data_IF_058608263345
#
_entry.id   IF_058608263345
#
_cell.length_a   1.000
_cell.length_b   1.000
_cell.length_c   1.000
_cell.angle_alpha   90.00
_cell.angle_beta   90.00
_cell.angle_gamma   90.00
#
_symmetry.space_group_name_H-M   'P 1'
#
loop_
_entity.id
_entity.type
_entity.pdbx_description
1 polymer ?
#
# COMPACT_ATOMS: atom_id res chain seq x y z
N UNK A 1 -11.46 15.51 6.35
CA UNK A 1 -11.12 16.10 4.97
C UNK A 1 -11.02 14.45 3.87
N UNK A 2 -11.26 14.50 3.05
CA UNK A 2 -10.91 12.88 2.70
C UNK A 2 -9.61 13.26 1.59
N UNK A 3 -8.54 12.42 1.89
CA UNK A 3 -7.05 12.58 1.36
C UNK A 3 -7.28 12.12 -0.34
N UNK A 4 -6.94 13.68 -0.44
CA UNK A 4 -6.44 13.49 -2.12
C UNK A 4 -6.06 12.29 -2.54
N UNK A 5 -6.26 12.01 -3.60
CA UNK A 5 -5.68 10.78 -4.28
C UNK A 5 -5.20 11.62 -5.03
N UNK A 6 -3.97 11.59 -5.34
CA UNK A 6 -2.52 11.85 -7.12
C UNK A 6 -2.36 10.56 -7.20
N UNK A 7 -1.27 11.19 -8.66
CA UNK A 7 -0.56 9.90 -8.62
C UNK A 7 -1.64 9.16 -9.78
N UNK A 8 -0.93 7.95 -10.18
CA UNK A 8 -1.39 6.20 -10.86
C UNK A 8 -2.37 5.85 -10.11
N UNK A 9 -2.55 6.09 -8.97
CA UNK A 9 -3.66 5.36 -8.05
C UNK A 9 -4.82 6.31 -8.31
N UNK A 10 -4.93 7.98 -8.30
CA UNK A 10 -6.06 8.68 -8.49
C UNK A 10 -6.70 8.25 -10.10
N UNK A 11 -5.40 8.29 -11.41
CA UNK A 11 -5.88 7.78 -12.64
C UNK A 11 -6.39 6.93 -12.67
N UNK A 12 -6.36 5.74 -12.18
CA UNK A 12 -7.07 4.64 -12.02
C UNK A 12 -8.66 4.37 -11.26
N UNK A 13 -8.28 4.96 -10.06
CA UNK A 13 -9.54 4.95 -9.48
C UNK A 13 -10.68 6.12 -10.17
N UNK A 14 -10.08 7.08 -10.85
CA UNK A 14 -11.27 7.79 -11.76
C UNK A 14 -11.88 7.16 -12.66
N UNK A 15 -10.93 6.71 -13.13
CA UNK A 15 -11.77 5.81 -14.79
C UNK A 15 -12.45 4.48 -14.43
N UNK A 16 -11.96 3.24 -13.09
CA UNK A 16 -13.22 2.75 -12.48
C UNK A 16 -14.15 2.79 -11.77
N UNK A 17 -14.18 3.87 -11.42
CA UNK A 17 -15.51 4.32 -10.42
C UNK A 17 -16.18 4.81 -11.64
N UNK A 18 -15.59 5.67 -12.40
CA UNK A 18 -16.54 6.17 -14.04
C UNK A 18 -17.08 4.94 -14.41
N UNK A 19 -16.52 4.42 -15.30
CA UNK A 19 -17.06 2.73 -15.33
C UNK A 19 -17.88 2.27 -14.74
N UNK A 20 -18.03 1.91 -13.65
CA UNK A 20 -18.65 1.50 -12.59
C UNK A 20 -20.19 1.68 -12.38
N UNK A 21 -19.92 3.45 -12.43
CA UNK A 21 -21.47 4.29 -12.21
C UNK A 21 -22.03 4.07 -13.88
N UNK A 22 -21.30 3.91 -15.06
CA UNK A 22 -21.98 4.14 -16.31
C UNK A 22 -21.83 2.46 -16.99
N UNK A 23 -21.75 1.70 -16.97
CA UNK A 23 -21.35 0.56 -17.54
C UNK A 23 -22.67 -0.65 -17.44
N UNK A 24 -23.46 -0.38 -16.54
CA UNK A 24 -24.45 -1.19 -16.23
C UNK A 24 -25.63 -0.67 -16.94
N UNK A 25 -25.55 0.84 -16.83
CA UNK A 25 -26.77 1.59 -17.65
C UNK A 25 -26.82 1.47 -18.85
N UNK A 26 -25.60 1.53 -19.70
CA UNK A 26 -25.11 1.33 -20.82
C UNK A 26 -25.65 0.03 -21.84
N UNK A 27 -24.83 -0.89 -20.85
CA UNK A 27 -25.18 -2.60 -21.02
C UNK A 27 -26.88 -2.46 -20.94
N UNK A 28 -27.38 -1.98 -20.01
CA UNK A 28 -28.68 -2.10 -20.42
C UNK A 28 -29.74 -1.44 -21.60
N UNK A 29 -29.48 -0.63 -21.55
CA UNK A 29 -29.48 0.51 -23.00
C UNK A 29 -29.42 -0.82 -24.09
N UNK A 30 -27.95 -1.06 -24.25
CA UNK A 30 -27.01 -1.58 -25.19
C UNK A 30 -27.99 -3.05 -25.62
N UNK A 31 -28.35 -3.64 -24.37
CA UNK A 31 -28.92 -5.03 -24.53
C UNK A 31 -30.32 -4.91 -25.35
N UNK A 32 -31.08 -3.77 -24.87
CA UNK A 32 -32.29 -3.55 -25.09
C UNK A 32 -33.01 -3.28 -26.57
N UNK A 33 -31.54 -2.49 -27.46
CA UNK A 33 -31.65 -1.99 -28.83
C UNK A 33 -31.27 -3.05 -29.60
N UNK A 34 -30.06 -3.93 -29.27
CA UNK A 34 -29.87 -5.30 -29.90
C UNK A 34 -30.77 -6.57 -30.11
N UNK A 35 -31.41 -7.14 -28.90
CA UNK A 35 -32.19 -7.89 -28.77
C UNK A 35 -31.26 -8.82 -27.89
N UNK A 36 -30.05 -8.83 -27.18
CA UNK A 36 -29.06 -9.67 -26.75
C UNK A 36 -29.86 -9.90 -25.25
N UNK A 37 -29.48 -11.07 -25.02
CA UNK A 37 -30.25 -11.77 -23.54
C UNK A 37 -28.97 -11.42 -22.51
N UNK A 38 -29.26 -11.13 -21.30
CA UNK A 38 -28.53 -10.74 -19.90
C UNK A 38 -27.73 -11.90 -19.89
N UNK A 39 -27.80 -13.41 -20.59
CA UNK A 39 -26.93 -14.15 -19.87
C UNK A 39 -26.07 -14.03 -20.90
N UNK A 40 -26.04 -13.53 -22.14
CA UNK A 40 -25.10 -13.79 -22.93
C UNK A 40 -23.96 -12.52 -22.77
N UNK A 41 -24.40 -11.45 -22.48
CA UNK A 41 -23.90 -10.26 -22.03
C UNK A 41 -24.12 -9.89 -20.75
N UNK A 42 -23.48 -10.66 -19.92
CA UNK A 42 -23.97 -9.90 -18.38
C UNK A 42 -23.65 -8.77 -17.80
N UNK A 43 -24.13 -8.71 -16.15
CA UNK A 43 -22.99 -7.10 -16.16
C UNK A 43 -22.09 -7.58 -15.22
N UNK A 44 -21.25 -6.18 -15.76
CA UNK A 44 -19.45 -6.72 -14.83
C UNK A 44 -19.21 -6.78 -13.44
N UNK A 45 -19.35 -7.92 -12.59
CA UNK A 45 -19.41 -8.37 -11.60
C UNK A 45 -18.67 -7.36 -10.44
N UNK A 46 -17.24 -7.48 -11.44
CA UNK A 46 -15.62 -6.27 -10.27
C UNK A 46 -15.25 -5.20 -11.22
N UNK A 47 -15.03 -4.32 -10.86
CA UNK A 47 -13.96 -3.30 -11.19
C UNK A 47 -13.17 -2.97 -10.49
N UNK A 48 -12.42 -3.42 -10.85
CA UNK A 48 -10.80 -3.72 -10.33
C UNK A 48 -9.43 -2.72 -10.45
N UNK A 49 -8.65 -2.05 -9.61
CA UNK A 49 -7.76 -1.19 -10.23
C UNK A 49 -6.16 -1.81 -10.07
N UNK A 50 -6.10 -3.07 -9.98
CA UNK A 50 -4.78 -3.99 -9.71
C UNK A 50 -5.28 -5.16 -10.51
N UNK A 51 -3.48 -5.92 -10.74
CA UNK A 51 -4.00 -7.04 -11.41
C UNK A 51 -3.89 -8.39 -10.25
N UNK A 52 -5.36 -8.96 -10.35
CA UNK A 52 -5.96 -10.16 -9.29
C UNK A 52 -5.11 -11.46 -9.91
N UNK A 53 -4.36 -12.16 -8.64
CA UNK A 53 -3.69 -13.63 -8.88
C UNK A 53 -4.69 -14.51 -9.33
N UNK A 54 -5.75 -14.17 -8.96
CA UNK A 54 -6.80 -15.31 -9.20
C UNK A 54 -8.46 -14.16 -9.88
N UNK A 55 -8.96 -14.70 -11.18
CA UNK A 55 -9.70 -14.25 -11.16
C UNK A 55 -11.25 -15.03 -11.31
N UNK A 56 -11.95 -14.74 -10.15
CA UNK A 56 -12.84 -15.77 -9.59
C UNK A 56 -14.29 -15.31 -9.99
N UNK A 57 -14.34 -13.86 -10.41
CA UNK A 57 -15.76 -13.78 -11.05
C UNK A 57 -15.75 -12.77 -12.14
N UNK A 58 -17.12 -13.46 -12.72
CA UNK A 58 -17.15 -12.68 -14.66
C UNK A 58 -18.63 -12.19 -14.92
N UNK A 59 -18.16 -11.12 -15.68
CA UNK A 59 -17.45 -10.59 -16.40
C UNK A 59 -16.80 -9.83 -15.09
N UNK A 60 -15.45 -9.30 -15.57
CA UNK A 60 -14.74 -8.42 -14.78
C UNK A 60 -13.94 -7.48 -15.62
N UNK A 61 -14.33 -5.89 -14.85
CA UNK A 61 -13.24 -4.74 -15.70
C UNK A 61 -12.13 -4.33 -14.62
N UNK A 62 -11.01 -4.32 -15.33
CA UNK A 62 -9.74 -4.41 -14.77
C UNK A 62 -8.74 -2.76 -15.68
N UNK A 63 -8.54 -1.66 -14.79
CA UNK A 63 -8.24 -0.35 -15.40
C UNK A 63 -6.88 -0.23 -14.52
N UNK A 64 -5.92 -0.25 -15.36
CA UNK A 64 -4.43 0.28 -15.22
C UNK A 64 -3.81 1.40 -15.50
N UNK A 65 -2.57 1.87 -15.27
CA UNK A 65 -1.62 2.30 -15.23
C UNK A 65 -0.35 1.64 -15.91
N UNK A 66 -0.27 1.77 -16.83
CA UNK A 66 0.81 1.04 -17.69
C UNK A 66 2.34 2.27 -17.69
N UNK A 67 1.93 3.56 -18.08
CA UNK A 67 3.07 4.24 -18.10
C UNK A 67 3.08 5.99 -17.66
N UNK A 68 4.03 7.05 -16.87
CA UNK A 68 3.33 7.69 -17.20
C UNK A 68 4.48 8.49 -18.41
N UNK A 69 3.21 8.94 -18.99
CA UNK A 69 4.24 9.65 -20.34
C UNK A 69 4.29 10.87 -20.68
N UNK A 70 4.23 11.57 -19.65
CA UNK A 70 4.64 13.77 -19.64
C UNK A 70 4.11 13.63 -18.57
N UNK A 71 4.89 14.96 -17.70
CA UNK A 71 5.02 15.56 -16.57
C UNK A 71 5.19 17.10 -17.22
N UNK A 72 3.97 17.87 -17.32
CA UNK A 72 4.53 19.48 -18.09
C UNK A 72 3.58 20.33 -16.34
N UNK A 73 4.69 21.33 -16.34
CA UNK A 73 4.33 21.89 -14.93
C UNK A 73 3.16 23.07 -16.02
N UNK A 74 1.51 22.82 -15.30
CA UNK A 74 0.31 23.65 -15.61
C UNK A 74 0.45 25.22 -15.47
N UNK A 75 1.14 25.39 -13.72
CA UNK A 75 0.62 26.55 -13.32
C UNK A 75 2.18 27.12 -12.81
N UNK A 76 2.78 28.51 -13.01
CA UNK A 76 4.00 28.89 -12.41
C UNK A 76 3.75 30.20 -11.29
N UNK A 77 2.54 30.06 -11.20
CA UNK A 77 2.28 31.28 -9.47
C UNK A 77 3.16 30.99 -8.30
N UNK A 78 3.84 32.12 -8.18
CA UNK A 78 4.84 31.91 -7.61
C UNK A 78 4.08 31.82 -5.54
N UNK A 79 4.39 31.26 -4.82
CA UNK A 79 4.39 31.13 -2.99
C UNK A 79 2.84 30.07 -3.20
N UNK A 80 2.49 29.26 -4.71
CA UNK A 80 1.25 28.21 -4.43
C UNK A 80 2.59 26.87 -4.94
N UNK A 81 1.67 25.84 -4.25
CA UNK A 81 1.89 24.65 -4.86
C UNK A 81 1.73 24.51 -6.21
N UNK A 82 3.16 23.60 -6.76
CA UNK A 82 3.05 23.59 -8.28
C UNK A 82 1.70 22.80 -9.19
N UNK A 83 1.30 23.03 -10.06
CA UNK A 83 0.49 22.04 -10.60
C UNK A 83 0.75 21.45 -12.05
N UNK A 84 0.84 20.42 -11.89
CA UNK A 84 1.31 19.68 -13.19
C UNK A 84 0.21 19.00 -14.12
N UNK A 85 -0.21 18.85 -15.22
CA UNK A 85 -0.49 18.27 -16.70
C UNK A 85 0.40 16.47 -16.75
N UNK A 86 -0.45 16.01 -16.17
CA UNK A 86 0.56 14.51 -16.16
C UNK A 86 -0.57 13.64 -17.14
N UNK A 87 0.74 13.36 -18.12
CA UNK A 87 -0.19 12.03 -19.38
C UNK A 87 0.12 10.98 -18.84
N UNK A 88 -1.13 9.98 -18.49
CA UNK A 88 -0.72 8.32 -18.09
C UNK A 88 -1.34 8.11 -19.27
N UNK A 89 -0.26 6.73 -19.63
CA UNK A 89 -1.15 6.00 -20.49
C UNK A 89 -1.62 4.22 -19.74
N UNK A 90 -3.08 4.69 -20.11
CA UNK A 90 -3.85 3.82 -19.53
C UNK A 90 -4.23 2.44 -20.09
N UNK A 91 -4.71 1.68 -19.48
CA UNK A 91 -5.20 0.08 -20.57
C UNK A 91 -5.90 -0.30 -19.07
N UNK A 92 -7.44 -0.63 -20.26
CA UNK A 92 -8.47 -1.46 -19.27
C UNK A 92 -9.22 -2.19 -20.01
N UNK A 93 -8.98 -3.49 -19.22
CA UNK A 93 -9.67 -5.13 -19.44
C UNK A 93 -10.78 -5.25 -19.07
N UNK A 94 -11.39 -5.66 -20.50
CA UNK A 94 -12.80 -6.34 -20.06
C UNK A 94 -12.88 -7.79 -20.22
N UNK A 95 -12.39 -8.51 -18.78
CA UNK A 95 -12.60 -10.10 -19.23
C UNK A 95 -14.13 -10.27 -18.87
N UNK A 96 -14.16 -11.48 -20.01
CA UNK A 96 -15.30 -13.15 -20.13
C UNK A 96 -15.25 -14.63 -20.08
N UNK A 97 -16.32 -14.70 -19.30
CA UNK A 97 -16.28 -16.03 -19.55
C UNK A 97 -17.79 -16.61 -20.41
N UNK A 98 -17.82 -17.35 -20.80
CA UNK A 98 -18.92 -18.17 -21.10
C UNK A 98 -18.66 -19.80 -21.12
N UNK A 99 -19.72 -20.15 -21.69
CA UNK A 99 -19.73 -21.78 -22.03
C UNK A 99 -19.81 -21.66 -23.96
N UNK A 100 -18.75 -22.32 -24.46
CA UNK A 100 -18.71 -22.27 -25.91
C UNK A 100 -18.07 -20.97 -26.42
N UNK A 101 -17.26 -21.28 -27.63
CA UNK A 101 -16.35 -20.41 -28.20
C UNK A 101 -17.10 -19.34 -28.54
N UNK A 102 -18.21 -19.52 -29.54
CA UNK A 102 -18.76 -18.47 -30.56
C UNK A 102 -19.11 -17.38 -29.19
N UNK A 103 -20.41 -18.05 -28.37
CA UNK A 103 -20.28 -16.98 -27.10
C UNK A 103 -19.52 -16.40 -26.81
N UNK A 104 -18.61 -17.07 -25.81
CA UNK A 104 -17.52 -16.50 -24.93
C UNK A 104 -16.67 -15.05 -26.15
N UNK A 105 -16.76 -15.13 -27.25
CA UNK A 105 -16.22 -14.04 -28.40
C UNK A 105 -16.86 -12.98 -28.96
N UNK A 106 -18.08 -13.47 -28.76
CA UNK A 106 -19.45 -12.36 -28.83
C UNK A 106 -19.77 -11.71 -27.60
N UNK A 107 -19.42 -12.50 -26.60
CA UNK A 107 -19.68 -11.26 -25.78
C UNK A 107 -18.52 -10.55 -24.85
N UNK A 108 -17.51 -10.63 -25.37
CA UNK A 108 -16.08 -10.14 -25.16
C UNK A 108 -16.31 -8.61 -26.17
N UNK A 109 -16.91 -9.36 -27.28
CA UNK A 109 -16.33 -8.20 -28.65
C UNK A 109 -18.01 -7.26 -28.29
N UNK A 110 -18.58 -7.46 -27.89
CA UNK A 110 -19.99 -6.39 -27.17
C UNK A 110 -19.75 -5.59 -26.01
N UNK A 111 -18.78 -6.35 -24.83
CA UNK A 111 -18.20 -5.77 -23.81
C UNK A 111 -17.39 -4.55 -24.29
N UNK A 112 -16.75 -5.09 -25.23
CA UNK A 112 -15.74 -3.96 -25.91
C UNK A 112 -16.02 -2.69 -26.36
N UNK A 113 -17.07 -3.54 -26.66
CA UNK A 113 -18.01 -1.87 -27.58
C UNK A 113 -18.66 -1.13 -26.54
N UNK A 114 -19.16 -1.52 -25.53
CA UNK A 114 -19.85 -0.70 -24.67
C UNK A 114 -18.91 -0.12 -23.77
N UNK A 115 -17.47 -0.78 -23.15
CA UNK A 115 -16.56 -0.16 -22.63
C UNK A 115 -15.87 1.27 -23.59
N UNK A 116 -15.85 0.78 -24.30
CA UNK A 116 -15.19 1.96 -25.43
C UNK A 116 -16.23 3.01 -25.39
N UNK A 117 -17.36 2.84 -26.05
CA UNK A 117 -18.96 4.03 -26.02
C UNK A 117 -18.69 4.63 -24.68
N UNK A 118 -18.60 3.93 -23.40
CA UNK A 118 -18.29 4.63 -22.53
C UNK A 118 -17.42 5.60 -21.78
N UNK A 119 -15.59 5.10 -22.68
CA UNK A 119 -14.72 6.15 -22.44
C UNK A 119 -14.98 7.29 -23.44
N UNK A 120 -15.89 6.94 -24.77
CA UNK A 120 -15.77 7.89 -25.75
C UNK A 120 -16.90 9.10 -25.50
N UNK A 121 -17.89 8.89 -24.74
CA UNK A 121 -19.21 9.54 -24.83
C UNK A 121 -19.33 10.59 -23.14
N UNK A 122 -18.07 9.90 -22.41
CA UNK A 122 -17.64 10.69 -20.82
C UNK A 122 -15.95 10.56 -20.53
N UNK A 123 -15.46 11.47 -21.87
CA UNK A 123 -14.10 11.54 -21.89
C UNK A 123 -13.73 12.41 -20.38
N UNK A 124 -14.41 13.11 -20.11
CA UNK A 124 -14.07 13.90 -18.67
C UNK A 124 -14.69 12.95 -17.35
N UNK A 125 -14.72 11.82 -17.68
CA UNK A 125 -15.03 11.13 -16.49
C UNK A 125 -16.19 11.13 -15.24
N UNK A 126 -17.50 12.23 -16.25
CA UNK A 126 -18.44 12.73 -15.03
C UNK A 126 -19.46 12.13 -14.92
N UNK A 127 -19.59 11.49 -14.00
CA UNK A 127 -20.78 10.59 -13.47
C UNK A 127 -21.84 11.11 -13.79
N UNK A 128 -23.19 10.87 -14.19
CA UNK A 128 -24.64 11.69 -13.79
C UNK A 128 -24.74 12.32 -12.56
N UNK A 129 -25.24 13.62 -12.33
CA UNK A 129 -25.48 14.21 -11.19
C UNK A 129 -24.54 14.57 -9.91
N UNK A 130 -23.14 14.03 -10.06
CA UNK A 130 -22.43 13.99 -9.62
C UNK A 130 -21.46 15.33 -9.61
N UNK A 131 -21.13 15.86 -9.21
CA UNK A 131 -19.73 17.15 -9.37
C UNK A 131 -18.70 16.02 -10.20
N UNK A 132 -18.02 16.99 -11.25
CA UNK A 132 -17.00 16.64 -11.62
C UNK A 132 -16.17 16.08 -10.30
N UNK A 133 -15.11 15.18 -10.73
CA UNK A 133 -14.54 14.63 -9.97
C UNK A 133 -13.17 15.59 -10.35
N UNK A 134 -13.29 16.60 -9.58
CA UNK A 134 -12.49 17.95 -9.22
C UNK A 134 -11.44 17.88 -8.33
N UNK A 135 -10.14 17.74 -7.83
CA UNK A 135 -9.55 17.90 -6.59
C UNK A 135 -9.90 19.53 -6.59
N UNK A 136 -9.95 19.57 -5.06
CA UNK A 136 -10.61 20.90 -4.66
C UNK A 136 -9.63 22.70 -5.27
N UNK A 137 -10.41 23.32 -6.01
CA UNK A 137 -9.96 24.39 -6.39
C UNK A 137 -9.20 24.70 -7.80
N UNK A 138 -9.31 23.37 -8.56
CA UNK A 138 -8.39 23.95 -9.92
C UNK A 138 -9.89 23.67 -10.77
N UNK A 139 -9.53 24.48 -12.06
CA UNK A 139 -10.46 24.18 -13.37
C UNK A 139 -9.64 22.63 -14.20
N UNK A 140 -9.18 21.53 -13.30
CA UNK A 140 -8.66 20.82 -14.20
C UNK A 140 -9.75 19.75 -14.60
N UNK A 141 -9.64 19.23 -15.88
CA UNK A 141 -10.59 17.81 -16.32
C UNK A 141 -10.05 16.68 -16.31
N UNK A 142 -9.95 15.87 -15.59
CA UNK A 142 -9.43 14.28 -15.66
C UNK A 142 -10.21 14.34 -17.19
N UNK A 143 -9.45 14.45 -18.44
CA UNK A 143 -10.08 13.89 -19.25
C UNK A 143 -8.92 12.54 -20.11
N UNK A 144 -9.37 11.97 -20.71
CA UNK A 144 -9.45 10.84 -21.94
C UNK A 144 -8.66 11.50 -23.02
N UNK A 145 -7.73 11.56 -23.88
CA UNK A 145 -7.75 11.47 -25.13
C UNK A 145 -8.70 10.96 -26.02
N UNK A 146 -9.77 11.20 -26.35
CA UNK A 146 -10.35 9.90 -27.46
C UNK A 146 -9.77 9.71 -28.88
N UNK A 147 -8.64 10.26 -29.25
CA UNK A 147 -7.72 10.08 -30.18
C UNK A 147 -6.74 8.95 -30.23
N UNK A 148 -6.46 8.94 -29.00
CA UNK A 148 -5.26 7.62 -28.65
C UNK A 148 -5.81 6.61 -28.15
N UNK A 149 -7.75 6.33 -28.09
CA UNK A 149 -8.14 4.86 -27.79
C UNK A 149 -7.93 3.55 -28.88
N UNK A 150 -7.55 2.52 -28.43
CA UNK A 150 -6.80 1.55 -29.66
C UNK A 150 -7.59 0.57 -28.63
N UNK A 151 -7.82 -0.65 -29.28
CA UNK A 151 -8.17 -2.06 -28.90
C UNK A 151 -7.58 -3.43 -29.19
N UNK A 152 -7.44 -4.11 -28.88
CA UNK A 152 -6.59 -5.53 -28.56
C UNK A 152 -7.58 -6.88 -27.73
N UNK A 153 -7.64 -7.56 -28.97
CA UNK A 153 -8.05 -8.96 -28.53
C UNK A 153 -7.47 -10.03 -28.00
N UNK A 154 -7.27 -10.57 -27.21
CA UNK A 154 -6.81 -12.23 -26.72
C UNK A 154 -7.33 -13.35 -26.99
N UNK A 155 -6.33 -14.07 -27.41
CA UNK A 155 -7.15 -15.69 -27.60
C UNK A 155 -7.80 -15.97 -26.86
N UNK A 156 -7.95 -16.78 -27.37
CA UNK A 156 -9.32 -17.91 -26.69
C UNK A 156 -8.31 -18.72 -25.31
N UNK A 157 -8.76 -18.64 -24.60
CA UNK A 157 -8.30 -19.69 -23.76
C UNK A 157 -9.32 -20.98 -22.93
N UNK A 158 -9.64 -21.80 -23.16
CA UNK A 158 -10.21 -22.75 -22.65
C UNK A 158 -9.95 -23.22 -21.25
N UNK A 159 -10.99 -22.97 -20.68
CA UNK A 159 -10.87 -24.10 -18.99
C UNK A 159 -11.40 -25.48 -19.21
N UNK A 160 -11.29 -25.84 -17.44
CA UNK A 160 -12.26 -26.97 -17.75
C UNK A 160 -13.95 -26.95 -17.85
N UNK A 161 -14.55 -28.06 -18.38
CA UNK A 161 -15.99 -28.18 -18.42
C UNK A 161 -16.14 -26.85 -19.52
N UNK A 162 -15.84 -27.12 -21.09
CA UNK A 162 -15.95 -26.55 -21.68
C UNK A 162 -16.60 -24.76 -21.84
N UNK A 163 -15.92 -24.42 -20.89
CA UNK A 163 -15.92 -22.87 -21.01
C UNK A 163 -14.37 -22.66 -21.29
N UNK A 164 -14.90 -21.09 -21.47
CA UNK A 164 -13.83 -20.36 -22.89
C UNK A 164 -13.73 -18.84 -21.83
N UNK A 165 -12.68 -18.58 -21.48
CA UNK A 165 -11.93 -17.39 -21.48
C UNK A 165 -11.56 -16.14 -22.41
N UNK A 166 -12.06 -15.11 -22.32
CA UNK A 166 -11.63 -14.60 -23.63
C UNK A 166 -11.15 -12.72 -22.87
N UNK A 167 -10.50 -12.16 -23.50
CA UNK A 167 -10.15 -10.83 -22.94
C UNK A 167 -10.10 -9.85 -24.20
N UNK A 168 -10.58 -8.59 -23.65
CA UNK A 168 -10.59 -7.52 -24.44
C UNK A 168 -9.25 -6.26 -23.62
N UNK A 169 -8.39 -5.27 -24.55
CA UNK A 169 -8.16 -4.72 -23.74
C UNK A 169 -8.00 -2.95 -24.55
N UNK A 170 -8.31 -2.08 -24.07
CA UNK A 170 -8.46 -0.46 -24.48
C UNK A 170 -7.06 -0.18 -23.83
N UNK A 171 -6.24 0.82 -25.24
CA UNK A 171 -5.26 1.17 -24.13
C UNK A 171 -5.81 2.89 -24.37
N UNK A 172 -5.55 3.87 -23.97
CA UNK A 172 -5.97 4.93 -23.99
C UNK A 172 -4.74 6.21 -23.42
N UNK A 173 -4.62 7.61 -23.86
CA UNK A 173 -4.45 8.34 -22.67
C UNK A 173 -4.81 9.32 -21.79
N UNK A 174 -5.06 9.44 -20.56
CA UNK A 174 -5.68 9.96 -19.76
C UNK A 174 -4.59 11.11 -18.72
N UNK A 175 -5.18 12.65 -19.30
CA UNK A 175 -5.02 13.62 -18.46
C UNK A 175 -5.46 14.11 -17.28
N UNK A 176 -4.12 14.16 -16.54
CA UNK A 176 -5.28 14.29 -14.98
C UNK A 176 -3.63 15.59 -15.01
N UNK A 177 -5.12 16.81 -14.32
CA UNK A 177 -4.01 17.80 -13.28
C UNK A 177 -3.50 17.64 -11.69
N UNK A 178 -2.18 17.53 -11.65
CA UNK A 178 -2.03 17.06 -10.09
C UNK A 178 -1.33 18.15 -9.40
N UNK A 179 -1.51 18.12 -8.29
CA UNK A 179 -0.89 19.26 -7.37
C UNK A 179 0.38 18.71 -6.44
N UNK A 180 1.00 18.96 -6.90
CA UNK A 180 2.97 18.72 -5.67
C UNK A 180 2.66 19.35 -4.53
N UNK A 181 1.57 18.76 -4.04
CA UNK A 181 2.32 19.29 -2.01
C UNK A 181 3.34 19.94 -2.15
N UNK A 182 4.45 20.63 -1.81
CA UNK A 182 5.60 20.65 -1.32
C UNK A 182 5.37 20.72 -0.07
N UNK A 183 6.32 19.47 0.74
CA UNK A 183 6.13 19.06 2.04
C UNK A 183 7.30 20.67 2.67
N UNK A 184 6.46 21.50 3.28
CA UNK A 184 7.70 22.47 3.68
C UNK A 184 8.38 21.74 5.00
N UNK A 185 9.72 21.31 4.67
CA UNK A 185 10.72 20.76 5.19
C UNK A 185 10.71 21.82 6.49
N UNK A 186 10.27 22.73 6.05
CA UNK A 186 11.07 23.66 8.05
C UNK A 186 9.41 23.73 9.19
N UNK A 187 8.40 23.14 8.59
CA UNK A 187 7.34 23.33 9.32
C UNK A 187 6.75 21.93 8.73
N UNK A 188 7.01 20.66 9.71
CA UNK A 188 5.90 19.68 9.84
C UNK A 188 5.47 20.32 10.87
N UNK A 189 4.74 20.91 11.18
CA UNK A 189 3.41 20.85 12.47
C UNK A 189 2.75 20.32 12.13
N UNK A 190 3.22 19.12 12.54
CA UNK A 190 1.93 17.61 13.19
C UNK A 190 0.32 17.82 13.71
N UNK A 191 -0.12 18.08 12.46
CA UNK A 191 -2.11 17.91 12.55
C UNK A 191 -2.27 17.03 11.54
N UNK A 192 -1.84 17.15 10.27
CA UNK A 192 -2.31 16.51 9.22
C UNK A 192 -1.84 15.76 8.31
N UNK A 193 -0.19 14.88 8.71
CA UNK A 193 0.28 13.69 7.99
C UNK A 193 0.04 12.62 9.46
N UNK A 194 -1.17 12.41 9.55
CA UNK A 194 -1.19 10.76 10.29
C UNK A 194 -0.80 9.45 8.91
N UNK A 195 0.45 9.95 8.29
CA UNK A 195 1.34 9.10 8.33
C UNK A 195 1.63 8.16 9.29
N UNK A 196 1.14 7.52 10.17
CA UNK A 196 1.37 6.64 11.56
C UNK A 196 2.70 6.08 11.04
N UNK A 197 3.71 6.55 10.53
CA UNK A 197 5.00 5.74 11.14
C UNK A 197 4.67 5.33 12.11
N UNK A 198 4.61 3.88 11.79
CA UNK A 198 4.58 2.91 12.50
C UNK A 198 6.21 2.73 13.37
N UNK A 199 5.96 4.22 14.08
CA UNK A 199 7.28 4.29 14.76
C UNK A 199 7.86 2.99 15.68
N UNK A 200 8.46 1.98 14.92
CA UNK A 200 8.34 0.32 15.06
C UNK A 200 9.80 0.73 16.35
N UNK A 201 9.64 0.25 17.14
CA UNK A 201 10.85 0.14 18.45
C UNK A 201 11.69 -0.73 17.72
N UNK A 202 13.12 -1.23 18.29
CA UNK A 202 14.23 -1.72 18.07
C UNK A 202 13.75 -3.64 18.27
N UNK A 203 13.99 -4.18 17.82
CA UNK A 203 14.36 -5.50 17.54
C UNK A 203 14.81 -5.96 19.28
N UNK A 204 14.49 -7.43 19.87
CA UNK A 204 15.73 -7.76 20.85
C UNK A 204 16.74 -7.92 20.66
N UNK A 205 17.59 -7.18 21.66
CA UNK A 205 19.20 -7.63 21.61
C UNK A 205 19.63 -9.72 21.71
N UNK A 206 20.50 -10.33 20.90
CA UNK A 206 20.41 -11.53 20.96
C UNK A 206 22.12 -11.62 21.69
N UNK A 207 22.06 -12.89 21.77
CA UNK A 207 23.48 -13.79 22.02
C UNK A 207 23.53 -12.72 23.54
N UNK A 208 22.51 -12.96 24.68
CA UNK A 208 22.85 -11.93 26.05
C UNK A 208 23.74 -13.14 26.66
N UNK A 209 25.09 -12.64 27.32
CA UNK A 209 25.69 -13.38 28.23
C UNK A 209 26.15 -12.64 29.75
N UNK A 210 26.06 -13.56 30.61
CA UNK A 210 26.54 -13.11 31.94
C UNK A 210 28.12 -13.72 32.45
N UNK A 211 28.61 -12.96 33.25
CA UNK A 211 30.16 -13.22 33.41
C UNK A 211 29.74 -12.62 35.30
N UNK A 212 29.82 -13.41 36.45
CA UNK A 212 29.90 -13.21 37.74
C UNK A 212 31.41 -12.78 37.65
N UNK A 213 31.09 -11.29 38.40
CA UNK A 213 32.67 -10.86 39.21
C UNK A 213 32.69 -10.78 40.62
N UNK A 214 33.60 -9.95 41.35
CA UNK A 214 32.81 -9.87 42.74
C UNK A 214 31.91 -8.61 43.20
N UNK A 215 30.67 -8.91 43.61
CA UNK A 215 29.51 -8.48 43.87
C UNK A 215 29.24 -7.98 42.84
N UNK A 216 29.35 -7.99 41.60
CA UNK A 216 28.88 -7.38 40.11
C UNK A 216 28.77 -8.53 39.02
N UNK A 217 27.70 -8.20 37.60
CA UNK A 217 27.63 -9.06 36.78
C UNK A 217 27.87 -8.46 35.89
N UNK A 218 29.08 -8.68 34.64
CA UNK A 218 29.09 -8.17 33.60
C UNK A 218 28.31 -8.94 32.63
N UNK A 219 27.32 -7.62 31.44
CA UNK A 219 27.20 -8.17 30.94
C UNK A 219 27.49 -7.73 29.45
N UNK A 220 27.45 -8.86 28.51
CA UNK A 220 27.32 -8.81 26.78
C UNK A 220 26.20 -9.29 26.20
N UNK A 221 25.73 -8.42 25.16
CA UNK A 221 25.17 -8.68 24.04
C UNK A 221 25.37 -8.21 22.53
N UNK A 222 24.51 -8.77 21.65
CA UNK A 222 24.68 -8.76 20.56
C UNK A 222 23.92 -7.45 20.00
N UNK A 223 23.98 -6.26 19.97
CA UNK A 223 23.24 -5.01 19.20
C UNK A 223 21.98 -5.89 18.21
N UNK A 224 20.58 -4.96 18.48
CA UNK A 224 19.56 -5.56 17.79
C UNK A 224 19.76 -5.26 15.63
N UNK A 225 19.78 -5.99 15.34
CA UNK A 225 19.73 -5.95 13.69
C UNK A 225 19.08 -5.02 12.86
N UNK A 226 17.89 -4.73 13.76
CA UNK A 226 17.21 -3.69 13.63
C UNK A 226 16.87 -2.92 14.27
N UNK A 227 17.08 -1.56 14.27
CA UNK A 227 16.90 -0.52 15.14
C UNK A 227 15.03 -0.17 15.01
N UNK A 228 14.04 -0.35 14.62
CA UNK A 228 12.94 0.04 14.55
C UNK A 228 12.71 0.96 13.13
N UNK A 229 13.82 1.11 12.28
CA UNK A 229 14.09 2.08 11.14
C UNK A 229 13.41 3.26 11.97
N UNK A 230 13.64 4.61 10.08
CA UNK A 230 12.95 5.98 10.13
C UNK A 230 14.03 6.55 10.61
N UNK A 231 14.08 7.70 11.59
CA UNK A 231 14.90 8.87 12.31
C UNK A 231 15.53 8.77 13.82
N UNK A 232 14.84 7.46 14.32
CA UNK A 232 15.16 7.19 15.75
C UNK A 232 16.59 6.07 15.56
N UNK A 233 17.34 6.30 16.44
CA UNK A 233 18.80 5.47 16.37
C UNK A 233 18.58 5.15 17.91
N UNK A 234 19.37 3.79 17.96
CA UNK A 234 18.98 2.85 19.71
C UNK A 234 20.09 3.92 20.47
N UNK A 235 19.38 4.65 21.81
CA UNK A 235 19.98 5.40 22.50
C UNK A 235 20.72 4.70 23.79
N UNK A 236 20.09 3.62 24.27
CA UNK A 236 20.74 2.96 25.38
C UNK A 236 19.97 1.72 25.57
N UNK A 237 20.07 0.86 26.35
CA UNK A 237 19.50 -0.38 27.06
C UNK A 237 19.16 -0.14 28.36
N UNK A 238 17.92 -1.33 28.31
CA UNK A 238 17.41 -1.24 30.26
C UNK A 238 17.48 -2.71 30.41
N UNK A 239 18.15 -3.37 31.29
CA UNK A 239 18.17 -4.54 32.00
C UNK A 239 17.44 -4.62 33.21
N UNK A 240 17.05 -5.60 33.37
CA UNK A 240 16.49 -6.32 34.16
C UNK A 240 16.75 -7.64 34.93
N UNK A 241 16.62 -8.09 35.93
CA UNK A 241 16.70 -9.44 36.70
C UNK A 241 16.15 -10.14 37.23
N UNK A 242 16.54 -10.98 37.32
CA UNK A 242 15.78 -12.22 37.69
C UNK A 242 16.20 -12.83 39.47
N UNK A 243 15.95 -12.97 40.14
CA UNK A 243 16.10 -14.00 41.35
C UNK A 243 15.53 -15.20 41.87
N UNK A 244 14.24 -15.23 40.34
CA UNK A 244 13.57 -16.84 40.67
C UNK A 244 13.42 -17.56 39.31
N UNK A 245 14.72 -17.55 38.46
CA UNK A 245 14.96 -18.36 37.60
C UNK A 245 14.27 -17.88 36.33
N UNK A 246 13.43 -16.70 36.44
CA UNK A 246 13.10 -15.75 35.05
C UNK A 246 11.51 -15.99 35.35
N UNK A 247 10.98 -16.28 36.60
CA UNK A 247 9.48 -16.17 36.51
C UNK A 247 9.04 -14.54 36.86
N UNK A 248 9.83 -13.59 37.58
CA UNK A 248 9.30 -12.44 37.93
C UNK A 248 10.75 -11.49 37.64
N UNK A 249 10.85 -10.50 37.00
CA UNK A 249 11.79 -9.68 36.65
C UNK A 249 11.48 -8.10 37.26
N UNK A 250 12.74 -7.73 37.48
CA UNK A 250 12.82 -6.32 38.29
C UNK A 250 13.88 -5.25 37.40
N UNK A 251 13.78 -4.16 36.81
CA UNK A 251 14.20 -3.17 36.18
C UNK A 251 15.35 -3.01 37.60
N UNK A 252 17.02 -3.24 36.68
CA UNK A 252 18.08 -3.10 37.76
C UNK A 252 18.84 -2.08 37.24
N UNK A 253 18.69 -1.63 35.61
CA UNK A 253 18.92 -0.41 34.73
C UNK A 253 18.09 -0.12 34.21
N UNK A 254 17.70 1.24 34.15
CA UNK A 254 16.55 1.78 33.78
C UNK A 254 17.19 2.21 31.90
N UNK A 255 18.50 2.90 32.27
CA UNK A 255 19.31 3.14 30.80
C UNK A 255 20.68 2.97 31.16
N UNK A 256 21.27 2.47 30.50
CA UNK A 256 22.57 2.25 30.25
C UNK A 256 23.31 3.34 29.95
N UNK A 257 22.61 4.61 28.88
CA UNK A 257 22.84 5.61 28.63
C UNK A 257 24.44 5.88 27.95
N UNK A 258 24.40 4.72 27.53
CA UNK A 258 25.96 3.47 25.97
C UNK A 258 24.53 2.83 25.38
N UNK A 259 24.81 3.37 23.86
CA UNK A 259 24.71 2.35 22.79
C UNK A 259 25.60 1.21 22.66
N UNK A 260 26.85 1.01 23.27
CA UNK A 260 27.58 -0.17 23.68
C UNK A 260 26.98 -1.79 23.80
N UNK A 261 27.13 -2.61 23.23
CA UNK A 261 26.64 -3.71 24.05
C UNK A 261 27.26 -4.44 24.92
N UNK A 262 27.11 -3.21 26.00
CA UNK A 262 28.44 -4.07 27.08
C UNK A 262 27.50 -3.38 28.74
N UNK A 263 27.00 -3.93 30.07
CA UNK A 263 27.32 -3.24 30.47
C UNK A 263 27.66 -3.95 31.79
N UNK A 264 27.90 -3.33 33.39
CA UNK A 264 28.67 -3.87 34.49
C UNK A 264 27.36 -3.61 35.28
N UNK A 265 26.44 -4.71 36.00
CA UNK A 265 25.87 -4.68 37.02
C UNK A 265 26.30 -4.82 38.41
N UNK A 266 26.39 -3.64 38.78
CA UNK A 266 27.49 -3.76 40.73
C UNK A 266 26.16 -3.85 41.76
N UNK A 267 26.68 -3.94 42.83
CA UNK A 267 25.98 -4.15 43.91
C UNK A 267 24.68 -5.13 44.36
N UNK A 268 25.55 -6.79 43.31
CA UNK A 268 24.88 -7.50 43.75
C UNK A 268 25.31 -8.69 44.83
N UNK A 269 24.40 -9.81 45.42
CA UNK A 269 24.83 -10.26 46.65
C UNK A 269 25.64 -11.83 46.37
N UNK A 270 26.93 -11.98 46.45
CA UNK A 270 27.85 -12.88 46.27
C UNK A 270 27.10 -14.38 46.98
N UNK A 271 27.01 -15.19 46.17
CA UNK A 271 26.43 -16.57 46.17
C UNK A 271 25.05 -16.59 45.95
N UNK A 272 24.06 -15.54 45.34
CA UNK A 272 23.20 -15.67 45.16
C UNK A 272 23.31 -15.65 43.34
N UNK A 273 21.89 -16.52 42.92
CA UNK A 273 21.65 -17.00 41.41
C UNK A 273 20.94 -15.71 40.75
N UNK A 274 21.63 -14.95 39.23
CA UNK A 274 20.56 -14.26 38.91
C UNK A 274 20.50 -14.54 37.64
N UNK A 275 19.35 -14.38 36.90
CA UNK A 275 19.63 -14.20 35.76
C UNK A 275 18.80 -12.75 34.96
N UNK A 276 19.70 -12.11 33.83
CA UNK A 276 19.26 -11.17 33.18
C UNK A 276 18.57 -10.96 32.02
N UNK A 277 17.62 -9.91 31.32
CA UNK A 277 17.28 -9.72 30.16
C UNK A 277 17.45 -8.15 29.67
N UNK A 278 17.72 -7.92 28.92
CA UNK A 278 17.99 -6.57 28.12
C UNK A 278 17.02 -6.24 26.91
N UNK A 279 16.94 -5.15 26.81
CA UNK A 279 15.98 -4.55 25.63
C UNK A 279 16.36 -3.30 25.47
N UNK A 280 16.72 -3.22 24.16
CA UNK A 280 16.97 -1.83 23.27
C UNK A 280 15.91 -0.57 23.38
N UNK A 281 16.32 0.24 23.66
CA UNK A 281 15.13 1.67 23.46
C UNK A 281 15.81 2.91 22.71
N UNK A 282 14.78 3.83 22.25
CA UNK A 282 15.03 4.80 21.26
C UNK A 282 13.80 5.75 22.06
N UNK A 283 13.89 7.10 20.87
CA UNK A 283 12.53 7.99 21.75
C UNK A 283 11.37 7.49 21.41
N UNK A 284 11.44 6.86 20.29
CA UNK A 284 9.70 6.08 19.78
C UNK A 284 9.40 4.86 21.10
N UNK A 285 10.49 4.20 21.48
CA UNK A 285 9.75 3.31 22.64
C UNK A 285 10.90 2.59 23.07
N UNK A 286 10.93 1.11 24.14
CA UNK A 286 10.93 -0.02 23.89
C UNK A 286 11.10 -1.16 23.68
N UNK A 287 11.86 -1.46 22.84
CA UNK A 287 11.44 -2.88 22.08
C UNK A 287 11.24 -4.14 23.13
N UNK A 288 11.09 -5.35 22.43
CA UNK A 288 10.96 -6.78 22.88
C UNK A 288 12.38 -7.02 24.15
N UNK A 289 12.43 -7.58 24.91
CA UNK A 289 13.32 -8.24 25.93
C UNK A 289 14.21 -9.14 25.30
N UNK A 290 15.32 -9.43 25.24
CA UNK A 290 16.34 -10.77 24.44
C UNK A 290 15.94 -11.49 25.57
N UNK A 291 16.08 -13.13 25.14
CA UNK A 291 15.96 -14.32 25.40
C UNK A 291 17.24 -13.77 27.42
N UNK A 292 16.43 -14.74 28.45
CA UNK A 292 17.30 -14.67 29.55
C UNK A 292 18.48 -15.15 29.60
N UNK A 293 19.26 -14.72 30.27
CA UNK A 293 20.66 -15.20 30.50
C UNK A 293 20.93 -16.43 30.97
N UNK A 294 21.89 -17.19 31.06
CA UNK A 294 22.02 -18.70 31.69
C UNK A 294 22.53 -17.91 32.95
N UNK A 295 22.08 -18.21 34.22
CA UNK A 295 22.02 -18.21 35.53
C UNK A 295 23.62 -18.10 36.12
N UNK A 296 23.74 -17.24 36.15
CA UNK A 296 25.07 -16.52 36.59
C UNK A 296 24.85 -16.27 38.69
N UNK A 297 26.46 -16.64 39.21
CA UNK A 297 26.53 -16.53 40.78
C UNK A 297 27.55 -15.68 40.83
N UNK A 298 27.38 -14.14 41.24
CA UNK A 298 28.82 -13.58 42.10
C UNK A 298 29.55 -14.09 42.94
N UNK A 299 30.65 -14.10 42.87
CA UNK A 299 31.57 -14.58 44.04
C UNK A 299 33.27 -13.74 44.14
N UNK A 300 33.42 -13.79 45.44
CA UNK A 300 34.70 -13.03 45.59
C UNK A 300 36.10 -14.08 44.78
#
# INVERSE_FOLDING_TARGET
>A
MVAQMEGPAAAKAYVSNYLAADIPTRLMNYRNTLLIDDSILPNPVKYLTYEPFVLDNWPTIITLVESTRTIERADYTAGMDPIYDVTYGMRTYAWVRAVGPDTVTLARDHMTTVVREALLDGPALRIAGSSPINPVGVNSECKINEGTITEDFSDLTTLKGERFLAASYLSYELNLYETVVRANLGVMLSSDINVALIEKVPNAPTFLQASGGDTDVSLTWRAPTWDGGGIHVITGYIIQVSTDSGTTWVTIVADTTSTNPYHVVPSLANGTSYQFRVAAFHAAGTGAYSSASQNVIPSA
#
